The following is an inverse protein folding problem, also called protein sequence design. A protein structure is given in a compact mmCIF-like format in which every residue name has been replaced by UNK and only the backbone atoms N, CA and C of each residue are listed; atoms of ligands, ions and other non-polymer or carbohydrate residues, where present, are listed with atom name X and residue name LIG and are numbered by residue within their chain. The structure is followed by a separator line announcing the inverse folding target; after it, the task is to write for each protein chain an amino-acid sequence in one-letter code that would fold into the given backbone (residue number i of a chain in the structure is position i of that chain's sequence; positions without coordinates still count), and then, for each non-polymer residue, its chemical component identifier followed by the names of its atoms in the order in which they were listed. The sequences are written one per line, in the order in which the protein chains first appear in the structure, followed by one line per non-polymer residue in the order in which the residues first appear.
data_IF_877956997237
#
_entry.id   IF_877956997237
#
_cell.length_a   1.000
_cell.length_b   1.000
_cell.length_c   1.000
_cell.angle_alpha   90.00
_cell.angle_beta   90.00
_cell.angle_gamma   90.00
#
_symmetry.space_group_name_H-M   'P 1'
#
loop_
_entity.id
_entity.type
_entity.pdbx_description
1 polymer ?
#
# COMPACT_ATOMS: atom_id res chain seq x y z
N UNK A 1 2.45 -0.85 67.09
CA UNK A 1 2.54 0.17 65.72
C UNK A 1 1.32 0.80 65.69
N UNK A 2 0.20 -0.29 64.91
CA UNK A 2 -1.13 0.22 64.62
C UNK A 2 -1.72 1.14 65.33
N UNK A 3 -1.48 1.68 66.59
CA UNK A 3 -2.35 2.82 67.33
C UNK A 3 -1.61 4.07 67.37
N UNK A 4 -0.53 4.01 66.29
CA UNK A 4 -0.02 5.72 66.75
C UNK A 4 -0.59 6.85 65.62
N UNK A 5 -1.27 6.00 64.52
CA UNK A 5 -2.04 7.12 63.67
C UNK A 5 -3.20 6.35 63.36
N UNK A 6 -4.67 7.04 63.32
CA UNK A 6 -5.48 6.20 63.14
C UNK A 6 -6.45 6.61 61.81
N UNK A 7 -6.53 6.08 61.08
CA UNK A 7 -7.36 6.16 60.38
C UNK A 7 -8.75 6.43 59.85
N UNK A 8 -9.39 7.41 59.22
CA UNK A 8 -10.94 6.78 59.33
C UNK A 8 -11.52 5.60 58.26
N UNK A 9 -10.47 5.43 57.42
CA UNK A 9 -10.69 4.05 56.93
C UNK A 9 -9.24 3.57 56.50
N UNK A 10 -9.11 2.23 56.56
CA UNK A 10 -7.61 1.45 56.40
C UNK A 10 -7.59 1.27 55.08
N UNK A 11 -8.54 0.99 54.40
CA UNK A 11 -8.46 0.71 52.79
C UNK A 11 -9.94 1.44 52.18
N UNK A 12 -9.29 2.63 51.14
CA UNK A 12 -10.03 3.63 50.51
C UNK A 12 -10.78 2.84 49.06
N UNK A 13 -11.72 2.51 49.06
CA UNK A 13 -12.01 2.06 48.13
C UNK A 13 -12.52 2.90 46.37
N UNK A 14 -12.43 3.75 45.38
CA UNK A 14 -12.31 4.20 44.21
C UNK A 14 -13.14 3.17 43.36
N UNK A 15 -14.31 3.38 43.28
CA UNK A 15 -15.39 2.84 42.26
C UNK A 15 -15.34 3.67 41.06
N UNK A 16 -14.76 2.93 39.77
CA UNK A 16 -15.22 3.48 38.56
C UNK A 16 -16.37 3.39 37.90
N UNK A 17 -17.06 4.40 37.30
CA UNK A 17 -18.17 4.58 36.88
C UNK A 17 -17.96 5.04 35.36
N UNK A 18 -19.02 4.90 34.58
CA UNK A 18 -18.49 4.69 33.06
C UNK A 18 -19.07 6.23 32.93
N UNK A 19 -18.85 7.16 32.13
CA UNK A 19 -18.46 8.53 32.25
C UNK A 19 -18.89 9.81 33.04
N UNK A 20 -18.26 9.28 34.28
CA UNK A 20 -18.79 9.97 35.76
C UNK A 20 -16.94 10.41 35.96
N UNK A 21 -17.19 11.67 36.77
CA UNK A 21 -15.86 11.64 37.32
C UNK A 21 -15.53 11.01 39.01
N UNK A 22 -14.66 10.20 38.62
CA UNK A 22 -14.53 9.39 40.38
C UNK A 22 -13.07 10.46 41.28
N UNK A 23 -14.02 10.75 42.32
CA UNK A 23 -13.26 10.83 43.28
C UNK A 23 -14.13 10.40 44.40
N UNK A 24 -12.62 10.24 45.55
CA UNK A 24 -12.96 9.74 46.90
C UNK A 24 -12.22 10.55 48.03
N UNK A 25 -12.59 10.83 49.46
CA UNK A 25 -11.39 11.87 50.10
C UNK A 25 -11.77 10.71 51.09
N UNK A 26 -10.16 10.92 52.03
CA UNK A 26 -10.30 10.03 53.71
C UNK A 26 -9.52 11.31 54.49
N UNK A 27 -9.44 10.64 55.55
CA UNK A 27 -8.73 11.59 56.45
C UNK A 27 -7.62 10.24 57.45
N UNK A 28 -6.79 11.16 57.59
CA UNK A 28 -5.72 10.40 58.21
C UNK A 28 -5.35 11.07 59.53
N UNK A 29 -5.03 10.81 60.92
CA UNK A 29 -4.96 11.69 62.20
C UNK A 29 -3.61 10.89 62.55
N UNK A 30 -2.34 11.94 62.98
CA UNK A 30 -1.73 11.50 63.54
C UNK A 30 -1.69 11.49 65.34
N UNK A 31 -1.96 10.07 66.14
CA UNK A 31 -1.90 10.68 66.91
C UNK A 31 -0.52 10.54 68.08
N UNK A 32 0.56 10.32 67.86
CA UNK A 32 1.73 10.35 67.82
C UNK A 32 2.03 12.13 68.81
N UNK A 33 2.33 12.29 70.30
CA UNK A 33 2.36 13.35 70.94
C UNK A 33 3.54 14.45 70.45
N UNK A 34 4.83 13.50 70.29
CA UNK A 34 6.53 13.97 69.51
C UNK A 34 6.62 13.91 68.58
N UNK A 35 6.59 12.95 67.43
CA UNK A 35 6.84 12.51 66.51
C UNK A 35 5.76 12.69 65.46
N UNK A 36 6.03 13.70 64.15
CA UNK A 36 5.81 13.33 62.97
C UNK A 36 5.78 11.90 62.19
N UNK A 37 4.28 12.02 61.16
CA UNK A 37 4.68 10.54 60.71
C UNK A 37 4.42 11.19 58.94
N UNK A 38 5.42 9.82 57.97
CA UNK A 38 5.18 10.25 56.78
C UNK A 38 4.06 9.15 56.32
N UNK A 39 3.49 9.43 55.37
CA UNK A 39 2.48 8.67 54.43
C UNK A 39 2.87 8.38 52.79
N UNK A 40 2.68 7.22 52.70
CA UNK A 40 2.61 6.87 51.15
C UNK A 40 1.47 5.72 51.07
N UNK A 41 0.72 6.73 49.79
CA UNK A 41 -0.04 5.76 49.10
C UNK A 41 0.39 4.63 48.19
N UNK A 42 -0.26 3.45 48.17
CA UNK A 42 -0.07 2.47 47.19
C UNK A 42 -1.66 1.91 46.67
N UNK A 43 -1.40 1.12 45.45
CA UNK A 43 -2.76 0.55 44.89
C UNK A 43 -2.23 -0.57 44.92
N UNK A 44 -3.35 -1.36 45.38
CA UNK A 44 -3.74 -2.87 45.31
C UNK A 44 -3.86 -3.33 43.47
N UNK A 45 -3.67 -2.87 42.56
CA UNK A 45 -3.85 -3.44 41.25
C UNK A 45 -2.81 -2.21 40.61
N UNK A 46 -1.19 -2.33 40.99
CA UNK A 46 -0.28 -0.98 39.93
C UNK A 46 -0.37 -1.66 38.34
N UNK A 47 -0.49 -2.53 38.23
CA UNK A 47 -0.48 -2.73 36.65
C UNK A 47 -1.77 -1.68 35.88
N UNK A 48 -2.35 -1.54 36.73
CA UNK A 48 -3.83 -0.83 35.81
C UNK A 48 -3.66 0.47 36.12
N UNK A 49 -3.31 0.85 37.48
CA UNK A 49 -3.55 2.15 37.88
C UNK A 49 -2.16 2.66 38.72
N UNK A 50 -1.99 4.16 38.24
CA UNK A 50 -0.65 4.37 38.66
C UNK A 50 -0.96 5.75 39.23
N UNK A 51 -0.69 5.49 40.81
CA UNK A 51 -0.87 6.94 41.71
C UNK A 51 0.43 8.12 41.51
N UNK A 52 0.42 9.09 41.32
CA UNK A 52 1.10 10.32 41.02
C UNK A 52 1.82 10.52 42.66
N UNK A 53 3.13 9.67 43.25
CA UNK A 53 3.74 9.92 44.70
C UNK A 53 4.05 11.30 45.20
N UNK A 54 3.04 11.97 45.89
CA UNK A 54 3.68 13.17 46.54
C UNK A 54 3.49 12.29 47.99
N UNK A 55 4.91 12.51 48.29
CA UNK A 55 5.22 12.04 49.91
C UNK A 55 5.08 12.97 51.03
N UNK A 56 3.79 12.86 51.90
CA UNK A 56 3.12 13.50 52.61
C UNK A 56 3.48 13.45 54.15
N UNK A 57 3.61 14.36 55.21
CA UNK A 57 4.13 14.40 56.07
C UNK A 57 3.02 15.29 57.33
N UNK A 58 2.58 13.94 58.11
CA UNK A 58 1.49 14.70 59.58
C UNK A 58 1.86 14.70 60.75
N UNK A 59 2.11 16.11 60.78
CA UNK A 59 2.23 16.68 62.37
C UNK A 59 2.35 15.76 63.49
N UNK A 60 2.67 15.76 64.81
CA UNK A 60 2.18 15.39 65.48
C UNK A 60 0.85 16.34 66.08
N UNK A 61 -0.22 14.94 66.56
CA UNK A 61 -1.22 15.31 67.14
C UNK A 61 -2.23 15.75 66.05
N UNK A 62 -1.90 15.77 64.52
CA UNK A 62 -3.30 16.47 63.57
C UNK A 62 -3.45 15.73 62.73
N UNK A 63 -4.45 16.07 61.94
CA UNK A 63 -5.26 15.69 60.76
C UNK A 63 -4.70 15.78 59.45
N UNK A 64 -4.74 15.16 58.28
CA UNK A 64 -4.91 15.76 56.75
C UNK A 64 -5.65 15.31 56.44
N UNK A 65 -6.70 15.37 55.27
CA UNK A 65 -7.19 14.86 54.24
C UNK A 65 -7.29 14.85 52.85
N UNK A 66 -7.10 13.75 52.53
CA UNK A 66 -6.79 13.18 51.12
C UNK A 66 -7.41 13.02 50.29
N UNK A 67 -7.58 13.74 48.46
CA UNK A 67 -8.78 13.72 48.00
C UNK A 67 -8.05 12.75 46.82
N UNK A 68 -8.68 11.34 46.57
CA UNK A 68 -7.91 10.94 45.35
C UNK A 68 -9.18 11.36 43.86
N UNK A 69 -8.09 11.36 42.86
CA UNK A 69 -8.98 12.11 41.47
C UNK A 69 -8.24 10.97 40.43
N UNK A 70 -9.26 10.75 39.93
CA UNK A 70 -8.75 9.77 38.35
C UNK A 70 -8.90 11.36 37.66
N UNK A 71 -7.81 11.71 36.67
CA UNK A 71 -7.78 12.29 35.65
C UNK A 71 -8.15 12.33 34.54
N UNK A 72 -9.20 13.00 33.97
CA UNK A 72 -9.99 13.16 32.85
C UNK A 72 -9.66 11.69 31.81
N UNK A 73 -10.23 10.71 31.90
CA UNK A 73 -10.26 9.60 30.74
C UNK A 73 -11.88 9.98 29.91
N UNK A 74 -11.90 9.85 28.57
CA UNK A 74 -12.72 8.83 28.35
C UNK A 74 -12.70 7.29 28.05
N UNK A 75 -13.05 6.96 29.26
CA UNK A 75 -13.11 5.87 29.62
C UNK A 75 -12.46 4.39 29.14
N UNK A 76 -10.93 3.89 28.98
CA UNK A 76 -11.07 2.79 28.42
C UNK A 76 -12.04 1.14 29.37
N UNK A 77 -12.64 0.18 28.77
CA UNK A 77 -13.30 -0.50 29.03
C UNK A 77 -12.82 -1.42 30.56
N UNK A 78 -13.17 -0.15 31.19
CA UNK A 78 -12.58 -0.91 32.61
C UNK A 78 -13.62 -2.53 32.96
N UNK A 79 -13.48 -3.05 33.63
CA UNK A 79 -14.62 -4.26 33.70
C UNK A 79 -15.82 -4.16 34.57
N UNK A 80 -16.81 -5.09 33.71
CA UNK A 80 -17.99 -5.29 34.22
C UNK A 80 -17.84 -6.44 35.37
N UNK A 81 -17.43 -6.87 36.54
CA UNK A 81 -18.15 -5.72 37.73
C UNK A 81 -16.94 -4.61 37.75
N UNK A 82 -17.43 -3.38 38.08
CA UNK A 82 -16.80 -2.16 38.24
C UNK A 82 -15.43 -2.66 38.85
N UNK A 83 -14.29 -1.76 38.27
CA UNK A 83 -12.89 -1.79 38.75
C UNK A 83 -12.60 -1.54 39.87
N UNK A 84 -12.73 -1.94 41.20
CA UNK A 84 -11.99 -1.10 42.71
C UNK A 84 -10.56 -0.94 43.11
N UNK A 85 -10.24 0.37 43.05
CA UNK A 85 -9.06 0.36 43.59
C UNK A 85 -9.22 0.75 45.25
N UNK A 86 -8.66 -0.49 45.48
CA UNK A 86 -8.30 -0.16 47.28
C UNK A 86 -7.04 0.58 47.15
N UNK A 87 -6.60 1.86 47.85
CA UNK A 87 -5.36 2.38 47.82
C UNK A 87 -5.61 2.05 49.61
N UNK A 88 -3.90 1.87 49.56
CA UNK A 88 -3.18 1.16 51.27
C UNK A 88 -2.76 2.09 51.45
N UNK A 89 -2.74 2.73 52.52
CA UNK A 89 -1.74 4.29 53.33
C UNK A 89 -0.56 3.27 54.30
N UNK A 90 0.45 3.52 53.73
CA UNK A 90 1.62 3.04 54.43
C UNK A 90 2.36 3.98 55.32
N UNK A 91 2.58 3.94 56.45
CA UNK A 91 3.42 5.06 57.42
C UNK A 91 4.46 4.39 58.05
N UNK A 92 5.20 5.46 58.30
CA UNK A 92 6.92 5.11 58.79
C UNK A 92 6.68 6.04 60.02
N UNK A 93 7.15 6.25 61.26
CA UNK A 93 7.62 7.29 62.10
C UNK A 93 8.98 7.75 61.35
N UNK A 94 9.03 9.06 61.81
CA UNK A 94 10.33 9.77 61.13
C UNK A 94 11.62 9.56 61.91
N UNK A 95 11.58 9.14 63.32
CA UNK A 95 12.23 9.20 64.59
C UNK A 95 13.36 8.53 64.27
N UNK A 96 14.12 7.86 63.03
CA UNK A 96 15.15 7.11 62.88
C UNK A 96 16.09 8.29 60.96
N UNK A 97 15.05 8.87 60.64
CA UNK A 97 15.93 9.11 59.46
C UNK A 97 16.52 10.33 59.74
N UNK A 98 17.63 10.69 58.89
CA UNK A 98 18.46 12.06 59.43
C UNK A 98 17.88 13.09 59.09
N UNK A 99 17.81 14.27 59.62
CA UNK A 99 17.18 15.66 59.36
C UNK A 99 17.59 15.73 57.63
N UNK A 100 18.82 15.12 57.16
CA UNK A 100 19.18 15.59 55.68
C UNK A 100 18.49 14.48 54.49
N UNK A 101 18.47 13.35 55.21
CA UNK A 101 17.87 12.49 54.14
C UNK A 101 16.41 12.86 54.14
N UNK A 102 15.30 13.00 54.97
CA UNK A 102 14.65 14.30 54.74
C UNK A 102 14.28 15.29 54.12
N UNK A 103 15.89 16.56 54.24
CA UNK A 103 15.71 17.49 53.58
C UNK A 103 16.22 16.94 52.20
N UNK A 104 16.72 16.54 51.62
CA UNK A 104 16.64 15.31 50.53
C UNK A 104 15.85 15.08 49.73
N UNK A 105 15.24 14.48 50.87
CA UNK A 105 13.57 14.00 49.91
C UNK A 105 12.41 15.53 49.80
N UNK A 106 13.09 16.94 50.22
CA UNK A 106 12.09 17.46 50.26
C UNK A 106 12.49 18.61 49.71
N UNK A 107 14.19 18.63 49.53
CA UNK A 107 14.99 20.11 48.71
C UNK A 107 14.11 20.55 47.45
N UNK A 108 12.86 20.20 46.65
CA UNK A 108 12.70 20.99 45.74
C UNK A 108 11.87 22.13 46.02
N UNK A 109 11.63 23.65 45.70
CA UNK A 109 11.29 24.48 46.07
C UNK A 109 9.65 24.32 45.74
N UNK A 110 8.74 24.13 46.48
CA UNK A 110 6.91 23.85 46.46
C UNK A 110 6.01 23.59 47.68
N UNK A 111 5.37 23.81 47.84
CA UNK A 111 4.60 23.69 49.26
C UNK A 111 4.14 21.98 49.23
N UNK A 112 5.45 21.33 50.33
CA UNK A 112 5.62 20.55 50.83
C UNK A 112 5.21 20.32 52.52
N UNK A 113 4.04 20.81 52.92
CA UNK A 113 3.54 20.51 53.85
C UNK A 113 1.86 20.45 53.55
N UNK A 114 1.33 19.21 52.68
CA UNK A 114 -0.23 19.12 52.59
C UNK A 114 -0.86 19.08 53.50
N UNK A 115 -1.10 20.40 53.70
CA UNK A 115 -2.85 20.52 54.71
C UNK A 115 -3.71 20.06 53.81
N UNK A 116 -4.42 18.73 53.37
CA UNK A 116 -5.26 18.60 52.36
C UNK A 116 -4.79 18.65 50.92
N UNK A 117 -4.50 17.09 50.52
CA UNK A 117 -4.01 17.00 49.48
C UNK A 117 -4.88 16.32 47.74
N UNK A 118 -4.84 16.70 46.76
CA UNK A 118 -5.73 16.17 45.48
C UNK A 118 -4.49 15.23 45.15
N UNK A 119 -4.87 13.97 45.21
CA UNK A 119 -3.68 13.02 44.64
C UNK A 119 -4.21 12.81 43.41
N UNK A 120 -3.69 12.99 42.16
CA UNK A 120 -4.15 11.97 40.91
C UNK A 120 -3.73 10.86 40.69
N UNK A 121 -4.71 9.95 40.05
CA UNK A 121 -4.38 8.46 40.06
C UNK A 121 -5.05 8.59 38.23
N UNK A 122 -3.88 7.93 37.51
CA UNK A 122 -3.71 7.86 36.18
C UNK A 122 -4.09 6.46 36.00
N UNK A 123 -4.83 5.73 34.55
CA UNK A 123 -4.72 4.70 34.20
C UNK A 123 -3.56 3.99 33.12
N UNK A 124 -3.22 2.86 34.05
CA UNK A 124 -1.63 2.42 33.31
C UNK A 124 -1.85 1.27 32.50
N UNK A 125 -1.01 0.70 31.85
CA UNK A 125 -0.62 -0.69 31.45
C UNK A 125 -1.29 -1.03 30.02
N UNK A 126 -1.31 -2.34 29.67
CA UNK A 126 -1.49 -2.40 28.34
C UNK A 126 -2.96 -2.30 27.52
N UNK A 127 -3.81 -2.51 28.46
CA UNK A 127 -5.27 -2.74 28.31
C UNK A 127 -5.51 -0.48 27.86
N UNK A 128 -4.84 -0.15 28.34
CA UNK A 128 -4.77 0.96 28.60
C UNK A 128 -4.52 1.89 26.94
N UNK A 129 -2.81 1.06 27.23
CA UNK A 129 -2.61 1.97 25.80
C UNK A 129 -3.19 1.41 24.58
N UNK A 130 -3.95 -0.14 24.27
CA UNK A 130 -4.51 -0.43 23.33
C UNK A 130 -5.52 0.42 23.30
N UNK A 131 -6.18 0.84 24.17
CA UNK A 131 -7.57 1.52 24.42
C UNK A 131 -7.00 2.97 23.37
N UNK A 132 -6.38 3.74 23.64
CA UNK A 132 -5.40 4.71 23.19
C UNK A 132 -5.25 4.75 21.96
N UNK A 133 -4.27 3.63 21.86
CA UNK A 133 -4.53 3.07 20.12
C UNK A 133 -5.24 3.50 19.35
N UNK A 134 -6.56 2.99 19.64
CA UNK A 134 -7.69 2.00 18.93
C UNK A 134 -8.74 3.77 18.74
N UNK A 135 -8.47 4.49 19.46
CA UNK A 135 -9.30 5.99 19.50
C UNK A 135 -9.00 6.89 19.53
N UNK A 136 -7.77 7.04 18.57
CA UNK A 136 -6.29 8.23 18.57
C UNK A 136 -6.85 9.02 17.73
N UNK A 137 -8.27 9.90 17.49
CA UNK A 137 -8.81 10.89 17.16
C UNK A 137 -8.65 12.03 17.94
N UNK A 138 -8.33 11.98 19.21
CA UNK A 138 -8.52 12.85 20.32
C UNK A 138 -7.10 13.41 20.78
N UNK A 139 -6.55 15.12 20.81
CA UNK A 139 -5.55 15.57 20.58
C UNK A 139 -5.15 15.10 21.95
N UNK A 140 -6.04 15.16 23.14
CA UNK A 140 -5.42 15.00 24.56
C UNK A 140 -4.46 13.81 24.64
N UNK A 141 -4.80 12.77 23.73
CA UNK A 141 -4.12 11.64 24.29
C UNK A 141 -2.58 11.02 24.34
N UNK A 142 -2.13 11.99 23.25
CA UNK A 142 -0.12 11.90 23.43
C UNK A 142 0.48 11.71 24.54
N UNK A 143 -0.03 13.19 25.17
CA UNK A 143 0.69 13.48 26.94
C UNK A 143 0.15 12.06 27.73
N UNK A 144 -0.77 10.76 27.60
CA UNK A 144 -0.81 10.11 27.93
C UNK A 144 -0.96 8.41 27.88
N UNK A 145 -0.45 8.57 26.73
CA UNK A 145 0.77 7.06 25.86
C UNK A 145 1.54 6.87 26.80
N UNK A 146 2.49 7.65 26.67
CA UNK A 146 3.79 7.77 27.60
C UNK A 146 3.89 7.12 29.09
N UNK A 147 2.85 7.59 29.41
CA UNK A 147 2.04 7.32 31.31
C UNK A 147 1.47 5.72 31.27
N UNK A 148 0.66 5.65 30.27
CA UNK A 148 -0.02 4.45 29.94
C UNK A 148 0.74 3.03 29.60
N UNK A 149 1.83 3.22 28.97
CA UNK A 149 2.85 2.41 28.62
C UNK A 149 4.53 1.93 29.97
N UNK A 150 4.22 3.29 30.93
CA UNK A 150 5.19 2.99 31.73
C UNK A 150 5.24 2.13 32.94
N UNK A 151 3.98 1.50 32.75
CA UNK A 151 3.80 0.34 34.01
C UNK A 151 3.77 -1.06 33.00
N UNK A 152 4.03 -1.23 31.70
CA UNK A 152 4.20 -1.88 30.84
C UNK A 152 5.21 -2.88 31.15
N UNK A 153 5.45 -4.38 30.81
CA UNK A 153 6.85 -5.07 30.38
C UNK A 153 7.27 -4.94 29.13
N UNK A 154 8.20 -5.79 28.84
CA UNK A 154 8.83 -5.60 27.65
C UNK A 154 8.02 -6.58 26.63
N UNK A 155 7.17 -7.65 26.87
CA UNK A 155 6.49 -8.11 26.30
C UNK A 155 4.76 -7.99 25.75
N UNK A 156 4.31 -6.77 27.15
CA UNK A 156 3.44 -5.87 26.53
C UNK A 156 3.87 -4.85 25.66
N UNK A 157 4.82 -4.27 25.71
CA UNK A 157 5.05 -3.16 24.91
C UNK A 157 5.26 -4.04 23.14
N UNK A 158 5.85 -5.14 23.46
CA UNK A 158 6.06 -5.82 22.08
C UNK A 158 4.78 -5.98 21.08
N UNK A 159 3.81 -6.53 22.02
CA UNK A 159 2.45 -7.04 21.49
C UNK A 159 1.90 -5.91 21.11
N UNK A 160 1.98 -4.42 21.75
CA UNK A 160 1.50 -3.28 21.53
C UNK A 160 1.84 -2.84 19.82
N UNK A 161 3.02 -2.98 19.19
CA UNK A 161 3.71 -2.58 18.46
C UNK A 161 3.01 -2.90 17.40
N UNK A 162 2.31 -4.37 16.97
CA UNK A 162 1.28 -4.63 15.51
C UNK A 162 0.19 -3.69 15.93
N UNK A 163 -1.06 -3.07 16.66
CA UNK A 163 -1.95 -2.73 16.64
C UNK A 163 -1.36 -1.27 16.42
N UNK A 164 -0.52 -0.39 16.74
CA UNK A 164 0.40 0.63 17.08
C UNK A 164 0.72 0.67 15.60
N UNK A 165 1.46 0.08 14.67
CA UNK A 165 1.95 0.30 13.44
C UNK A 165 0.25 -0.19 12.71
N UNK A 166 -0.83 -1.04 12.63
CA UNK A 166 -1.90 -0.66 12.35
C UNK A 166 -2.72 0.42 12.39
N UNK A 167 -2.78 1.09 13.23
CA UNK A 167 -3.08 2.77 13.38
C UNK A 167 -2.66 3.59 12.41
N UNK A 168 -0.94 3.37 12.26
CA UNK A 168 -0.60 4.45 11.30
C UNK A 168 -0.30 5.49 11.74
N UNK A 169 -0.18 5.47 13.53
CA UNK A 169 0.66 6.74 13.97
C UNK A 169 1.88 6.61 14.41
N UNK A 170 2.58 7.52 13.89
CA UNK A 170 4.22 7.35 14.04
C UNK A 170 4.40 7.58 15.22
N UNK A 171 3.92 8.55 15.98
CA UNK A 171 4.28 9.19 17.99
C UNK A 171 3.97 7.54 18.52
N UNK A 172 3.25 6.84 18.67
CA UNK A 172 3.21 5.73 19.10
C UNK A 172 3.97 4.63 18.90
N UNK A 173 4.47 4.01 17.98
CA UNK A 173 5.57 3.53 16.89
C UNK A 173 6.76 3.45 18.00
N UNK A 174 7.36 5.16 17.70
CA UNK A 174 8.27 5.76 18.35
C UNK A 174 8.12 5.45 19.79
N UNK A 175 7.18 5.86 20.61
CA UNK A 175 7.26 5.73 22.17
C UNK A 175 7.17 3.87 22.71
N UNK A 176 7.06 3.06 21.68
CA UNK A 176 6.54 2.23 22.04
C UNK A 176 8.24 1.03 21.98
N UNK A 177 8.79 1.72 21.13
CA UNK A 177 10.05 1.36 20.47
C UNK A 177 11.27 1.39 21.52
N UNK A 178 11.21 2.91 21.50
CA UNK A 178 12.05 3.76 23.14
C UNK A 178 11.88 3.48 24.65
N UNK A 179 10.39 2.74 24.54
CA UNK A 179 10.42 2.37 25.73
C UNK A 179 10.74 0.88 25.89
N UNK A 180 11.71 -0.03 24.42
CA UNK A 180 11.95 -1.17 24.94
C UNK A 180 11.03 -2.18 24.09
N UNK A 181 9.89 -1.78 23.34
CA UNK A 181 9.33 -2.88 22.42
C UNK A 181 10.45 -3.11 21.27
N UNK A 182 10.30 -4.54 21.16
CA UNK A 182 10.72 -5.66 20.38
C UNK A 182 10.16 -5.51 18.64
N UNK A 183 10.82 -4.62 18.01
CA UNK A 183 10.24 -4.50 16.42
C UNK A 183 10.92 -5.62 15.70
N UNK A 184 11.54 -6.56 15.95
CA UNK A 184 12.54 -7.34 15.52
C UNK A 184 11.37 -8.84 15.69
N UNK A 185 10.70 -9.02 16.80
CA UNK A 185 10.00 -10.10 16.80
C UNK A 185 8.84 -10.35 15.79
N UNK A 186 8.87 -11.81 15.10
CA UNK A 186 7.98 -12.24 14.12
C UNK A 186 6.74 -12.74 14.90
N UNK A 187 5.07 -13.21 14.34
CA UNK A 187 3.78 -13.79 14.85
C UNK A 187 4.49 -14.65 14.59
N UNK A 188 3.46 -15.71 15.08
CA UNK A 188 3.26 -16.99 14.64
C UNK A 188 3.33 -18.31 13.33
N UNK A 189 3.41 -17.19 12.61
CA UNK A 189 3.84 -17.55 11.02
C UNK A 189 5.02 -17.36 10.70
N UNK A 190 5.55 -16.40 11.40
CA UNK A 190 6.86 -15.48 11.19
C UNK A 190 7.00 -14.74 10.31
N UNK A 191 5.78 -13.62 10.08
CA UNK A 191 5.86 -12.44 9.68
C UNK A 191 6.28 -11.69 10.35
N UNK A 192 6.96 -10.70 9.72
CA UNK A 192 7.38 -9.27 10.39
C UNK A 192 6.14 -8.20 10.60
N UNK A 193 6.37 -7.03 11.45
CA UNK A 193 5.62 -6.09 11.41
C UNK A 193 5.37 -5.47 10.24
N UNK A 194 6.74 -5.06 9.16
CA UNK A 194 6.72 -4.61 8.26
C UNK A 194 5.64 -4.43 6.73
N UNK A 195 4.73 -5.56 7.04
CA UNK A 195 3.63 -6.03 5.50
C UNK A 195 2.57 -4.89 6.50
N UNK A 196 2.84 -4.82 7.82
CA UNK A 196 1.36 -4.40 8.52
C UNK A 196 1.85 -2.29 7.79
N UNK A 197 3.13 -2.38 8.27
CA UNK A 197 3.52 -1.14 8.00
C UNK A 197 3.52 -0.47 6.55
N UNK A 198 3.74 -1.34 5.77
CA UNK A 198 3.26 -1.05 4.13
C UNK A 198 1.87 -0.60 3.71
N UNK A 199 0.91 -1.59 4.58
CA UNK A 199 -0.59 -1.50 4.30
C UNK A 199 -1.15 -0.44 4.95
N UNK A 200 -0.17 0.14 6.05
CA UNK A 200 -0.79 1.95 6.13
C UNK A 200 -0.64 3.32 4.85
N UNK A 201 0.52 2.48 4.14
CA UNK A 201 0.47 3.59 3.20
C UNK A 201 1.80 4.65 3.72
N UNK A 202 2.02 4.41 5.20
CA UNK A 202 2.83 5.93 5.63
C UNK A 202 4.62 5.27 5.80
N UNK A 203 5.11 5.83 4.76
CA UNK A 203 6.62 5.80 4.71
C UNK A 203 7.15 6.08 5.75
N UNK A 204 6.46 6.63 7.06
CA UNK A 204 7.29 7.17 7.70
C UNK A 204 7.96 6.43 9.25
N UNK A 205 6.55 5.44 9.29
CA UNK A 205 6.27 4.42 9.94
C UNK A 205 6.94 3.00 9.57
N UNK A 206 7.46 2.83 8.21
CA UNK A 206 8.42 1.96 7.80
C UNK A 206 9.49 2.27 8.02
N UNK A 207 9.97 3.48 7.80
CA UNK A 207 11.56 3.20 7.81
C UNK A 207 11.60 3.55 9.33
N UNK A 208 11.19 4.20 10.24
CA UNK A 208 11.17 3.46 11.92
C UNK A 208 11.48 2.21 11.94
N UNK A 209 10.49 1.67 11.72
CA UNK A 209 10.53 -0.13 11.50
C UNK A 209 11.91 -0.68 11.42
N UNK A 210 12.46 -0.35 9.85
CA UNK A 210 13.75 -0.64 9.50
C UNK A 210 14.51 -0.22 10.75
N UNK A 211 14.97 1.19 10.89
CA UNK A 211 15.65 1.60 11.79
C UNK A 211 15.87 1.24 12.54
N UNK A 212 15.02 0.38 13.44
CA UNK A 212 14.64 -0.50 14.50
C UNK A 212 15.27 -1.65 14.70
N UNK A 213 15.54 -2.37 13.74
CA UNK A 213 16.04 -3.48 13.40
C UNK A 213 15.63 -4.69 13.19
N UNK A 214 14.38 -3.91 12.30
CA UNK A 214 12.37 -5.37 12.08
C UNK A 214 13.40 -5.76 10.47
N UNK A 215 13.82 -7.10 10.30
CA UNK A 215 14.26 -7.13 9.41
C UNK A 215 13.34 -8.26 8.71
N UNK A 216 13.35 -8.23 7.42
CA UNK A 216 11.99 -8.54 6.38
C UNK A 216 12.19 -10.43 6.17
N UNK A 217 11.03 -10.70 6.39
CA UNK A 217 11.26 -12.90 5.48
C UNK A 217 10.70 -12.38 4.31
N UNK A 218 10.93 -12.73 3.46
CA UNK A 218 10.96 -12.67 1.92
C UNK A 218 9.83 -13.82 1.87
N UNK A 219 10.30 -14.84 2.34
CA UNK A 219 9.28 -16.08 1.80
C UNK A 219 7.86 -16.06 2.59
N UNK A 220 7.71 -15.16 3.69
CA UNK A 220 6.27 -14.74 4.41
C UNK A 220 5.78 -13.47 4.48
N UNK A 221 6.56 -12.72 3.97
CA UNK A 221 6.16 -11.27 4.29
C UNK A 221 5.34 -10.59 2.53
N UNK A 222 5.93 -10.97 1.90
CA UNK A 222 5.93 -10.29 0.35
C UNK A 222 5.55 -9.58 0.04
N UNK A 223 6.63 -8.33 0.81
CA UNK A 223 6.77 -6.78 1.06
C UNK A 223 6.38 -5.96 0.05
N UNK A 224 6.81 -6.52 -1.79
CA UNK A 224 7.18 -6.15 -2.80
C UNK A 224 5.33 -6.22 -2.99
N UNK A 225 4.62 -7.43 -3.22
CA UNK A 225 3.36 -7.77 -3.51
C UNK A 225 2.35 -6.72 -2.65
N UNK A 226 2.42 -6.70 -1.18
CA UNK A 226 2.03 -5.52 -0.70
C UNK A 226 1.96 -4.10 -0.63
N UNK A 227 3.02 -3.42 -1.34
CA UNK A 227 4.13 -2.00 -1.69
C UNK A 227 3.26 -2.00 -3.27
N UNK A 228 3.43 -3.34 -4.06
CA UNK A 228 2.85 -3.18 -5.88
C UNK A 228 1.07 -3.32 -5.39
N UNK A 229 0.23 -3.50 -4.14
CA UNK A 229 -1.11 -3.29 -3.93
C UNK A 229 -1.84 -1.77 -3.87
N UNK A 230 -1.24 -1.17 -3.25
CA UNK A 230 -0.97 0.20 -2.68
C UNK A 230 -0.84 1.27 -4.09
N UNK A 231 -0.18 0.67 -5.27
CA UNK A 231 0.32 2.10 -6.25
C UNK A 231 1.74 2.92 -5.39
N UNK A 232 2.28 2.71 -4.60
CA UNK A 232 3.05 3.38 -3.78
C UNK A 232 4.75 3.17 -4.20
N UNK A 233 5.01 3.68 -5.15
CA UNK A 233 6.38 3.09 -6.09
C UNK A 233 7.47 3.60 -4.70
N UNK A 234 7.02 4.93 -4.51
CA UNK A 234 8.10 5.24 -3.09
C UNK A 234 8.64 4.00 -1.99
N UNK A 235 7.46 3.74 -1.30
CA UNK A 235 7.17 1.95 -0.50
C UNK A 235 8.71 1.26 -1.90
N UNK A 236 8.39 0.83 -3.11
CA UNK A 236 8.40 -0.13 -3.63
C UNK A 236 10.27 0.45 -3.68
N UNK A 237 10.54 1.69 -4.11
CA UNK A 237 11.50 1.97 -4.25
C UNK A 237 12.68 1.78 -2.69
N UNK A 238 12.20 2.33 -1.70
CA UNK A 238 12.80 2.37 -0.29
C UNK A 238 13.42 0.92 0.34
N UNK A 239 12.11 -0.14 -0.22
CA UNK A 239 12.29 -1.33 -0.06
C UNK A 239 13.34 -1.95 -1.21
N UNK A 240 13.54 -1.94 -2.02
CA UNK A 240 15.06 -2.21 -2.97
C UNK A 240 16.32 -1.63 -2.62
N UNK A 241 15.97 -0.36 -2.25
CA UNK A 241 16.95 0.11 -1.90
C UNK A 241 17.48 -0.04 -0.62
N UNK A 242 16.97 -0.70 0.42
CA UNK A 242 17.32 -1.01 1.36
C UNK A 242 17.52 -2.51 1.27
N UNK A 243 17.21 -2.93 1.15
CA UNK A 243 16.94 -4.69 0.71
C UNK A 243 17.35 -5.34 -0.45
N UNK A 244 17.99 -4.92 -1.08
CA UNK A 244 18.70 -5.14 -2.81
C UNK A 244 18.93 -6.83 -2.61
N UNK A 245 19.87 -7.22 -1.97
CA UNK A 245 20.80 -7.80 -1.67
C UNK A 245 19.48 -9.07 -1.49
N UNK A 246 18.51 -9.11 -0.74
CA UNK A 246 17.60 -10.16 0.12
C UNK A 246 16.17 -10.14 -1.01
N UNK A 247 15.86 -8.87 -1.55
CA UNK A 247 14.55 -8.85 -2.65
C UNK A 247 15.01 -9.16 -3.92
N UNK A 248 13.91 -10.03 -4.48
CA UNK A 248 14.21 -10.39 -5.61
C UNK A 248 12.73 -9.99 -6.40
N UNK A 249 12.94 -8.80 -7.55
CA UNK A 249 11.36 -8.54 -8.39
C UNK A 249 10.84 -9.20 -8.76
N UNK A 250 11.63 -10.15 -9.17
CA UNK A 250 10.32 -11.38 -9.78
C UNK A 250 9.95 -12.38 -8.44
N UNK A 251 10.54 -12.43 -6.98
CA UNK A 251 9.51 -12.92 -6.26
C UNK A 251 8.21 -12.99 -5.82
N UNK A 252 7.81 -14.85 -5.58
CA UNK A 252 6.72 -14.94 -5.59
C UNK A 252 6.04 -15.87 -4.48
N UNK A 253 4.35 -14.97 -4.11
CA UNK A 253 3.94 -15.66 -3.19
C UNK A 253 3.49 -16.82 -3.07
N UNK A 254 2.46 -17.53 -2.23
CA UNK A 254 2.13 -18.73 -2.05
C UNK A 254 1.01 -19.40 -3.42
N UNK A 255 0.65 -18.51 -4.07
CA UNK A 255 -0.03 -18.76 -5.06
C UNK A 255 1.02 -18.37 -6.20
N UNK A 256 1.95 -18.63 -6.62
CA UNK A 256 3.34 -18.26 -7.39
C UNK A 256 3.07 -16.83 -8.34
N UNK A 257 2.58 -15.98 -7.77
CA UNK A 257 2.16 -14.44 -8.00
C UNK A 257 3.21 -13.75 -8.20
N UNK A 258 4.15 -12.85 -9.16
CA UNK A 258 4.90 -12.44 -8.47
C UNK A 258 4.21 -10.63 -8.55
N UNK A 259 5.12 -9.91 -7.60
CA UNK A 259 4.39 -8.20 -7.85
C UNK A 259 3.83 -7.61 -9.10
N UNK A 260 4.06 -8.00 -10.33
CA UNK A 260 3.32 -7.62 -11.08
C UNK A 260 2.14 -7.88 -11.48
N UNK A 261 1.92 -9.46 -11.18
CA UNK A 261 0.67 -9.43 -11.19
C UNK A 261 -0.44 -9.03 -10.55
N UNK A 262 0.13 -8.75 -9.29
CA UNK A 262 -0.61 -8.31 -7.77
C UNK A 262 -1.16 -6.52 -8.31
N UNK A 263 0.03 -5.83 -9.01
CA UNK A 263 -0.66 -4.50 -9.51
C UNK A 263 -1.26 -4.60 -10.84
N UNK A 264 -1.09 -5.39 -11.79
CA UNK A 264 -1.81 -5.98 -12.58
C UNK A 264 -3.38 -5.67 -12.37
N UNK A 265 -3.77 -6.72 -11.70
CA UNK A 265 -4.96 -7.46 -10.75
C UNK A 265 -5.41 -5.74 -10.55
N UNK A 266 -5.16 -4.93 -9.99
CA UNK A 266 -5.76 -3.50 -9.21
C UNK A 266 -5.34 -2.72 -10.04
N UNK A 267 -4.60 -2.63 -11.20
CA UNK A 267 -4.45 -1.96 -12.32
C UNK A 267 -3.72 -0.78 -12.28
N UNK A 268 -2.47 -0.91 -11.28
CA UNK A 268 -1.69 0.30 -11.00
C UNK A 268 -0.34 0.47 -12.06
N UNK A 269 -0.67 0.72 -12.70
CA UNK A 269 -0.10 0.76 -14.45
C UNK A 269 1.35 1.71 -13.87
N UNK A 270 1.46 2.80 -13.18
CA UNK A 270 2.78 3.43 -12.62
C UNK A 270 3.87 2.32 -11.86
N UNK A 271 3.09 1.27 -11.14
CA UNK A 271 4.16 0.20 -10.13
C UNK A 271 4.26 -0.84 -11.47
N UNK A 272 3.91 -1.11 -12.17
CA UNK A 272 4.17 -2.15 -13.30
C UNK A 272 5.36 -1.66 -14.10
N UNK A 273 5.28 0.00 -14.50
CA UNK A 273 6.29 0.43 -15.33
C UNK A 273 7.48 0.20 -14.73
N UNK A 274 7.54 0.82 -13.34
CA UNK A 274 8.31 0.82 -12.58
C UNK A 274 8.97 -0.44 -12.13
N UNK A 275 8.00 -1.53 -11.81
CA UNK A 275 8.89 -3.12 -12.23
C UNK A 275 9.02 -3.80 -13.41
N UNK A 276 8.54 -3.18 -14.43
CA UNK A 276 9.37 -3.83 -15.55
C UNK A 276 10.81 -2.87 -16.05
N UNK A 277 10.86 -1.30 -15.71
CA UNK A 277 12.39 -1.02 -15.89
C UNK A 277 13.79 -1.84 -15.58
N UNK A 278 13.28 -2.15 -13.90
CA UNK A 278 13.93 -2.92 -13.19
C UNK A 278 14.30 -4.02 -13.39
N UNK A 279 13.23 -4.79 -14.64
CA UNK A 279 14.28 -6.36 -14.97
C UNK A 279 13.25 -7.19 -14.47
N UNK A 280 12.27 -6.86 -14.00
CA UNK A 280 10.72 -7.77 -13.47
C UNK A 280 10.34 -7.97 -15.24
N UNK A 281 9.79 -9.47 -14.80
CA UNK A 281 9.56 -10.44 -16.06
C UNK A 281 7.39 -10.08 -16.40
N UNK A 282 7.02 -9.32 -17.04
CA UNK A 282 5.16 -9.13 -17.48
C UNK A 282 4.87 -10.20 -17.95
N UNK A 283 5.61 -11.45 -18.43
CA UNK A 283 5.40 -12.41 -18.83
C UNK A 283 5.57 -13.71 -17.78
N UNK A 284 5.74 -13.46 -16.57
CA UNK A 284 5.75 -14.15 -15.83
C UNK A 284 4.22 -15.14 -15.82
N UNK A 285 4.36 -16.62 -15.10
CA UNK A 285 3.01 -17.32 -15.23
C UNK A 285 3.36 -17.42 -13.53
N UNK A 286 1.60 -17.28 -12.92
CA UNK A 286 1.35 -18.39 -11.55
C UNK A 286 0.94 -19.48 -11.52
N UNK A 287 0.33 -20.03 -10.31
CA UNK A 287 0.50 -21.25 -10.37
C UNK A 287 -0.82 -22.11 -11.22
N UNK A 288 -1.93 -20.90 -11.90
CA UNK A 288 -2.81 -21.27 -12.71
C UNK A 288 -2.81 -21.50 -14.19
N UNK A 289 -1.27 -20.99 -14.53
CA UNK A 289 -0.33 -19.83 -15.64
C UNK A 289 -1.11 -19.31 -15.97
N UNK A 290 -1.84 -18.21 -14.70
CA UNK A 290 -2.32 -16.81 -15.70
C UNK A 290 -0.73 -15.78 -15.20
N UNK A 291 -1.22 -15.49 -16.73
CA UNK A 291 -0.38 -14.05 -16.38
C UNK A 291 -0.79 -12.65 -15.81
N UNK A 292 0.16 -11.76 -16.01
CA UNK A 292 0.04 -10.19 -15.45
C UNK A 292 -1.17 -9.78 -16.52
N UNK A 293 -1.50 -10.05 -17.60
CA UNK A 293 -2.27 -10.00 -18.70
C UNK A 293 -3.49 -10.57 -17.93
N UNK A 294 -3.91 -11.73 -17.52
CA UNK A 294 -5.11 -12.29 -17.14
C UNK A 294 -5.65 -11.85 -16.29
N UNK A 295 -5.20 -11.49 -15.40
CA UNK A 295 -5.35 -10.74 -14.01
C UNK A 295 -5.93 -9.15 -14.28
N UNK A 296 -5.51 -8.45 -14.99
CA UNK A 296 -5.82 -7.69 -15.37
C UNK A 296 -7.23 -7.37 -16.29
N UNK A 297 -6.79 -8.55 -17.40
CA UNK A 297 -8.21 -8.71 -17.93
C UNK A 297 -9.50 -9.14 -17.39
N UNK A 298 -9.03 -10.07 -16.01
CA UNK A 298 -10.03 -10.28 -15.72
C UNK A 298 -10.54 -9.54 -14.22
N UNK A 299 -9.68 -8.23 -14.06
CA UNK A 299 -10.46 -7.28 -13.10
C UNK A 299 -10.89 -6.18 -14.30
N UNK A 300 -11.21 -6.16 -15.35
CA UNK A 300 -11.02 -4.50 -16.10
C UNK A 300 -10.40 -4.09 -16.18
N UNK A 301 -9.12 -3.80 -15.76
CA UNK A 301 -8.33 -3.23 -15.76
C UNK A 301 -7.86 -2.72 -17.07
N UNK A 302 -7.97 -1.72 -18.01
CA UNK A 302 -8.13 -0.98 -19.19
C UNK A 302 -6.93 -0.71 -19.60
N UNK A 303 -6.11 0.59 -18.60
CA UNK A 303 -4.92 0.60 -18.65
C UNK A 303 -3.75 -0.29 -18.68
N UNK A 304 -3.95 -1.62 -17.60
CA UNK A 304 -2.62 -2.28 -17.05
C UNK A 304 -2.72 -2.94 -18.57
N UNK A 305 -4.04 -3.87 -19.28
CA UNK A 305 -4.18 -4.46 -20.15
C UNK A 305 -3.57 -3.45 -21.67
N UNK A 306 -3.60 -2.37 -21.46
CA UNK A 306 -3.03 -1.60 -22.85
C UNK A 306 -1.37 -1.69 -22.42
N UNK A 307 -1.00 -1.47 -21.48
CA UNK A 307 0.59 -1.15 -21.30
C UNK A 307 1.03 -2.96 -21.05
N UNK A 308 0.45 -3.67 -20.74
CA UNK A 308 1.16 -5.28 -20.59
C UNK A 308 0.74 -5.35 -22.30
N UNK A 309 0.13 -5.07 -23.04
CA UNK A 309 -0.03 -5.50 -24.65
C UNK A 309 0.95 -4.92 -25.14
N UNK A 310 1.28 -4.38 -25.03
CA UNK A 310 2.56 -3.22 -25.43
C UNK A 310 4.18 -3.65 -24.70
N UNK A 311 4.19 -4.15 -24.11
CA UNK A 311 5.51 -4.69 -23.13
C UNK A 311 5.52 -6.30 -22.96
N UNK A 312 4.39 -6.90 -23.47
CA UNK A 312 4.39 -8.68 -23.11
C UNK A 312 3.75 -9.07 -24.31
N UNK A 313 4.31 -10.07 -25.09
CA UNK A 313 4.59 -11.18 -25.89
C UNK A 313 3.31 -12.29 -25.36
N UNK A 314 2.38 -12.00 -24.74
CA UNK A 314 1.81 -13.27 -24.06
C UNK A 314 0.00 -13.05 -24.34
N UNK A 315 -0.42 -12.03 -25.48
CA UNK A 315 -1.75 -11.78 -25.51
C UNK A 315 -2.42 -13.16 -25.98
N UNK A 316 -2.44 -14.53 -26.42
CA UNK A 316 -2.59 -15.68 -26.59
C UNK A 316 -2.34 -17.23 -25.62
N UNK A 317 -1.04 -16.19 -24.37
CA UNK A 317 -1.13 -17.11 -23.45
C UNK A 317 -2.32 -18.10 -23.00
N UNK A 318 -2.42 -19.46 -22.32
CA UNK A 318 -3.36 -20.03 -21.72
C UNK A 318 -3.52 -20.32 -20.87
N UNK A 319 -4.50 -19.96 -19.66
CA UNK A 319 -4.48 -20.52 -18.37
C UNK A 319 -4.38 -22.36 -18.55
N UNK A 320 -4.38 -23.00 -17.09
CA UNK A 320 -4.77 -24.06 -16.88
C UNK A 320 -5.97 -24.49 -17.55
N UNK A 321 -6.95 -23.92 -17.62
CA UNK A 321 -8.12 -24.52 -18.28
C UNK A 321 -8.74 -24.19 -19.63
N UNK A 322 -7.26 -23.75 -20.59
CA UNK A 322 -7.15 -23.44 -21.86
C UNK A 322 -7.43 -21.92 -22.50
N UNK A 323 -8.20 -20.95 -21.21
CA UNK A 323 -8.55 -19.51 -21.62
C UNK A 323 -7.51 -18.81 -21.95
N UNK A 324 -7.76 -17.92 -22.82
CA UNK A 324 -7.08 -16.55 -22.96
C UNK A 324 -7.37 -15.73 -22.18
N UNK A 325 -6.49 -14.03 -21.88
CA UNK A 325 -6.78 -13.18 -21.28
C UNK A 325 -8.47 -12.57 -21.76
N UNK A 326 -8.47 -12.79 -23.19
CA UNK A 326 -9.78 -12.14 -23.89
C UNK A 326 -10.93 -13.23 -23.54
N UNK A 327 -11.04 -15.15 -23.41
CA UNK A 327 -11.95 -15.28 -23.36
C UNK A 327 -12.51 -14.88 -21.68
N UNK A 328 -10.96 -14.92 -20.97
CA UNK A 328 -11.63 -14.68 -18.91
C UNK A 328 -12.49 -13.21 -19.07
N UNK A 329 -12.01 -12.18 -20.10
CA UNK A 329 -12.69 -10.76 -19.96
C UNK A 329 -14.36 -11.00 -21.03
N UNK A 330 -14.44 -11.70 -22.17
CA UNK A 330 -15.50 -12.20 -22.38
C UNK A 330 -16.89 -13.19 -21.36
N UNK A 331 -16.17 -13.75 -20.49
CA UNK A 331 -16.77 -14.60 -19.41
C UNK A 331 -17.06 -13.81 -18.14
N UNK A 332 -16.39 -12.68 -18.29
CA UNK A 332 -16.74 -11.86 -17.14
C UNK A 332 -17.69 -10.19 -17.53
N UNK A 333 -17.90 -10.38 -19.25
CA UNK A 333 -18.46 -9.40 -19.97
C UNK A 333 -17.80 -7.71 -19.44
N UNK A 334 -16.51 -8.08 -19.73
CA UNK A 334 -15.43 -6.88 -20.14
C UNK A 334 -15.23 -6.63 -21.21
N UNK A 335 -16.68 -5.97 -21.74
CA UNK A 335 -16.44 -5.33 -23.20
C UNK A 335 -15.68 -4.32 -23.53
N UNK A 336 -15.32 -3.43 -22.59
CA UNK A 336 -14.43 -2.45 -23.15
C UNK A 336 -12.78 -2.73 -23.48
N UNK A 337 -12.36 -4.56 -22.58
CA UNK A 337 -11.48 -5.25 -22.90
C UNK A 337 -11.48 -5.98 -24.48
N UNK A 338 -12.90 -6.23 -25.02
CA UNK A 338 -12.73 -6.86 -26.65
C UNK A 338 -12.49 -5.74 -27.91
N UNK A 339 -11.75 -4.62 -27.65
CA UNK A 339 -11.41 -4.14 -28.70
C UNK A 339 -9.50 -4.28 -28.81
N UNK A 340 -9.37 -3.78 -27.20
CA UNK A 340 -7.77 -4.38 -26.67
C UNK A 340 -7.46 -5.66 -27.33
N UNK A 341 -8.27 -6.70 -26.64
CA UNK A 341 -7.40 -7.95 -27.13
C UNK A 341 -8.26 -9.14 -27.97
N UNK A 342 -9.37 -8.52 -28.67
CA UNK A 342 -9.72 -9.11 -29.59
C UNK A 342 -9.77 -8.23 -30.65
N UNK A 343 -10.22 -7.34 -30.83
CA UNK A 343 -10.51 -6.20 -32.23
C UNK A 343 -8.88 -6.30 -32.70
N UNK A 344 -8.25 -5.23 -32.23
CA UNK A 344 -7.03 -4.88 -32.58
C UNK A 344 -6.72 -5.80 -34.21
N UNK A 345 -5.92 -7.40 -33.36
CA UNK A 345 -5.65 -8.31 -34.39
C UNK A 345 -6.66 -9.07 -35.10
N UNK A 346 -8.56 -8.94 -34.97
CA UNK A 346 -9.22 -9.84 -35.81
C UNK A 346 -9.57 -8.38 -37.12
N UNK A 347 -9.48 -6.87 -36.40
CA UNK A 347 -9.24 -5.95 -37.88
C UNK A 347 -8.20 -5.85 -38.73
N UNK A 348 -7.15 -6.28 -38.08
CA UNK A 348 -5.74 -6.50 -38.77
C UNK A 348 -5.82 -7.81 -39.93
N UNK A 349 -6.63 -8.67 -39.07
CA UNK A 349 -6.59 -10.03 -40.00
C UNK A 349 -7.63 -10.16 -40.69
N UNK A 350 -8.84 -9.05 -40.74
CA UNK A 350 -9.63 -9.33 -41.32
C UNK A 350 -9.29 -8.52 -43.13
N UNK A 351 -8.76 -6.89 -42.32
CA UNK A 351 -8.01 -6.08 -43.61
C UNK A 351 -6.78 -7.03 -44.40
N UNK A 352 -6.05 -8.28 -43.66
CA UNK A 352 -4.99 -8.99 -44.53
C UNK A 352 -5.72 -9.96 -45.65
N UNK A 353 -6.64 -10.53 -45.19
CA UNK A 353 -7.76 -11.29 -45.83
C UNK A 353 -8.84 -11.08 -47.08
N UNK A 354 -9.17 -9.85 -46.94
CA UNK A 354 -10.38 -8.95 -47.22
C UNK A 354 -11.63 -9.75 -47.21
N UNK A 355 -11.91 -9.85 -45.71
CA UNK A 355 -12.83 -10.36 -44.92
C UNK A 355 -14.09 -8.83 -44.95
N UNK A 356 -14.25 -8.09 -46.02
CA UNK A 356 -15.12 -6.88 -45.38
C UNK A 356 -16.30 -7.34 -44.67
N UNK A 357 -17.11 -8.56 -44.15
CA UNK A 357 -18.05 -8.81 -42.75
C UNK A 357 -17.81 -8.47 -41.98
N UNK A 358 -16.05 -9.11 -41.68
CA UNK A 358 -16.07 -9.20 -40.30
C UNK A 358 -14.99 -7.77 -40.38
N UNK A 359 -14.31 -7.21 -41.05
CA UNK A 359 -14.13 -5.70 -41.27
C UNK A 359 -15.04 -4.66 -40.81
N UNK A 360 -16.49 -4.58 -41.30
CA UNK A 360 -17.46 -3.72 -41.10
C UNK A 360 -17.68 -4.25 -39.31
N UNK A 361 -18.11 -5.64 -39.24
CA UNK A 361 -18.36 -5.61 -38.14
C UNK A 361 -17.25 -5.09 -36.42
N UNK A 362 -16.26 -5.65 -36.98
CA UNK A 362 -14.78 -4.43 -36.13
C UNK A 362 -14.99 -3.43 -36.04
N UNK A 363 -15.14 -2.72 -36.72
CA UNK A 363 -15.67 -1.33 -37.10
C UNK A 363 -16.21 -1.06 -36.04
N UNK A 364 -17.89 -1.36 -36.60
CA UNK A 364 -19.08 -1.15 -35.96
C UNK A 364 -19.10 -1.39 -34.07
N UNK A 365 -18.22 -2.58 -34.23
CA UNK A 365 -18.20 -2.87 -32.79
C UNK A 365 -17.30 -1.88 -31.71
N UNK A 366 -15.88 -1.21 -32.71
CA UNK A 366 -15.38 0.21 -31.85
C UNK A 366 -14.11 -0.57 -32.34
N UNK A 367 -13.72 -1.40 -32.94
CA UNK A 367 -12.18 -1.33 -33.09
C UNK A 367 -11.16 -0.03 -33.66
N UNK A 368 -10.37 0.30 -32.75
CA UNK A 368 -9.43 1.21 -33.48
C UNK A 368 -8.86 0.95 -35.13
N UNK A 369 -9.02 1.87 -35.46
CA UNK A 369 -8.73 1.39 -37.18
C UNK A 369 -7.55 1.92 -37.43
N UNK A 370 -6.46 2.55 -36.53
CA UNK A 370 -5.16 2.98 -37.17
C UNK A 370 -4.44 2.34 -36.06
N UNK A 371 -5.27 1.31 -34.93
CA UNK A 371 -3.90 0.21 -34.37
C UNK A 371 -2.91 -0.09 -35.27
N UNK A 372 -1.46 -0.30 -34.54
CA UNK A 372 -0.11 -1.03 -34.90
C UNK A 372 -0.20 -2.08 -34.56
N UNK A 373 0.28 -3.26 -35.46
CA UNK A 373 1.28 -4.34 -34.73
C UNK A 373 2.65 -4.19 -34.33
N UNK A 374 3.16 -5.32 -33.95
CA UNK A 374 4.45 -5.11 -33.37
C UNK A 374 5.39 -4.53 -34.64
N UNK A 375 5.01 -4.69 -36.25
CA UNK A 375 6.01 -4.25 -36.61
C UNK A 375 5.37 -2.60 -37.25
N UNK A 376 5.03 -2.02 -36.29
CA UNK A 376 4.03 -1.12 -36.60
C UNK A 376 2.97 -0.76 -37.91
N UNK A 377 2.85 -1.91 -38.33
CA UNK A 377 1.58 -1.93 -39.18
C UNK A 377 0.20 -1.94 -38.69
N UNK A 378 -0.37 -0.49 -39.59
CA UNK A 378 -1.97 -0.62 -39.64
C UNK A 378 -2.76 -1.38 -40.20
N UNK A 379 -4.22 -1.71 -40.08
CA UNK A 379 -4.76 -2.26 -41.08
C UNK A 379 -4.68 -1.69 -42.25
N UNK A 380 -4.46 -0.45 -42.31
CA UNK A 380 -4.40 0.04 -44.61
C UNK A 380 -3.05 -0.67 -44.44
N UNK A 381 -2.28 -0.49 -43.98
CA UNK A 381 -0.91 -1.14 -44.30
C UNK A 381 -1.03 -2.61 -44.93
N UNK A 382 -1.56 -3.57 -43.79
CA UNK A 382 -1.81 -4.84 -44.27
C UNK A 382 -3.02 -5.09 -45.90
N UNK A 383 -4.19 -4.53 -45.48
CA UNK A 383 -4.99 -4.45 -46.88
C UNK A 383 -3.86 -3.61 -48.08
N UNK A 384 -3.48 -2.67 -47.81
CA UNK A 384 -2.41 -2.16 -48.99
C UNK A 384 -1.61 -2.72 -49.66
N UNK A 385 -0.48 -3.84 -48.80
CA UNK A 385 0.15 -4.60 -49.03
C UNK A 385 -0.19 -6.31 -49.87
N UNK A 386 -1.29 -6.47 -49.34
CA UNK A 386 -2.25 -7.39 -50.09
C UNK A 386 -2.80 -7.02 -51.00
N UNK A 387 -3.57 -6.05 -51.59
CA UNK A 387 -4.00 -5.54 -52.41
C UNK A 387 -5.81 -5.45 -52.45
N UNK A 388 -5.95 -5.62 -51.43
CA UNK A 388 -7.39 -5.59 -50.89
C UNK A 388 -8.17 -4.57 -51.20
N UNK A 389 -8.74 -3.97 -52.32
CA UNK A 389 -9.27 -2.45 -52.28
C UNK A 389 -10.37 -2.55 -51.85
N UNK A 390 -11.09 -3.46 -51.63
CA UNK A 390 -12.25 -3.65 -50.85
C UNK A 390 -12.46 -2.94 -49.20
N UNK A 391 -11.24 -3.79 -48.26
CA UNK A 391 -10.67 -3.34 -47.41
C UNK A 391 -9.98 -2.03 -47.29
N UNK A 392 -9.29 -1.49 -48.00
CA UNK A 392 -8.85 -0.34 -48.10
C UNK A 392 -9.70 0.70 -48.50
N UNK A 393 -10.69 0.73 -49.25
CA UNK A 393 -12.16 1.41 -49.07
C UNK A 393 -13.10 1.62 -48.04
N UNK A 394 -12.93 0.98 -46.72
CA UNK A 394 -13.81 0.79 -46.22
C UNK A 394 -13.46 1.05 -44.96
N UNK A 395 -11.80 0.76 -44.56
CA UNK A 395 -10.95 1.55 -43.54
C UNK A 395 -10.79 3.10 -43.79
N UNK A 396 -10.43 3.59 -45.05
CA UNK A 396 -10.50 4.95 -45.71
C UNK A 396 -12.16 5.60 -44.91
N UNK A 397 -12.79 5.07 -45.10
CA UNK A 397 -14.27 5.53 -44.46
C UNK A 397 -14.41 6.06 -43.61
N UNK A 398 -14.18 4.93 -42.26
CA UNK A 398 -13.59 4.90 -41.26
C UNK A 398 -12.43 5.43 -40.57
N UNK A 399 -11.94 6.57 -41.63
CA UNK A 399 -10.67 7.78 -40.47
C UNK A 399 -9.51 7.02 -40.86
N UNK A 400 -9.32 6.01 -41.30
CA UNK A 400 -7.93 5.58 -41.23
C UNK A 400 -6.86 6.37 -41.85
N UNK A 401 -5.70 6.42 -41.11
CA UNK A 401 -4.98 7.74 -41.55
C UNK A 401 -3.61 6.86 -42.95
N UNK A 402 -4.08 7.38 -43.79
CA UNK A 402 -3.41 7.55 -45.24
C UNK A 402 -1.76 7.49 -45.41
N UNK A 403 -1.45 8.32 -44.10
CA UNK A 403 0.29 8.31 -44.06
C UNK A 403 0.66 8.01 -42.55
N UNK A 404 -0.13 7.04 -42.24
CA UNK A 404 0.85 6.28 -41.00
C UNK A 404 1.70 6.10 -41.25
N UNK A 405 3.09 6.14 -41.04
CA UNK A 405 4.12 5.44 -41.27
C UNK A 405 4.13 4.07 -40.10
N UNK A 406 5.07 3.00 -40.45
CA UNK A 406 5.64 1.89 -39.85
C UNK A 406 6.55 1.90 -39.40
N UNK A 407 7.85 1.07 -38.17
CA UNK A 407 8.49 1.17 -37.62
C UNK A 407 9.72 1.43 -38.83
N UNK A 408 9.58 1.07 -39.95
CA UNK A 408 10.20 1.28 -40.99
C UNK A 408 10.34 2.63 -42.14
N UNK A 409 9.47 3.44 -41.30
CA UNK A 409 9.25 4.68 -42.09
C UNK A 409 8.45 4.67 -43.17
N UNK A 410 7.78 3.05 -43.74
CA UNK A 410 6.78 2.85 -45.03
C UNK A 410 5.38 3.31 -44.43
N UNK A 411 5.03 4.27 -45.68
CA UNK A 411 3.55 4.42 -45.68
C UNK A 411 2.83 3.21 -46.01
N UNK A 412 1.47 3.17 -46.00
CA UNK A 412 0.27 2.13 -46.87
C UNK A 412 0.87 2.49 -48.84
N UNK A 413 0.88 3.50 -49.30
CA UNK A 413 0.96 3.66 -50.48
C UNK A 413 2.83 2.91 -51.41
N UNK A 414 3.63 3.24 -50.07
CA UNK A 414 4.87 2.53 -49.98
C UNK A 414 4.53 0.84 -50.22
N UNK A 415 3.71 0.56 -49.23
CA UNK A 415 3.53 -0.95 -49.43
C UNK A 415 2.50 -1.43 -50.65
N UNK A 416 1.64 -0.53 -51.03
CA UNK A 416 0.92 -1.10 -52.43
C UNK A 416 2.10 -0.95 -53.62
N UNK A 417 2.90 -0.52 -53.42
CA UNK A 417 4.18 0.17 -54.90
C UNK A 417 4.83 -1.07 -54.45
N UNK A 418 5.17 -1.25 -53.42
CA UNK A 418 6.27 -2.63 -53.44
C UNK A 418 5.56 -3.85 -53.34
N UNK A 419 4.39 -4.23 -53.84
CA UNK A 419 3.49 -5.20 -53.75
C UNK A 419 3.09 -4.83 -55.46
N UNK A 420 2.98 -3.88 -55.72
CA UNK A 420 2.65 -4.03 -57.47
C UNK A 420 1.19 -3.80 -57.63
N UNK A 421 0.69 -3.17 -56.40
CA UNK A 421 -0.99 -2.77 -56.40
C UNK A 421 -1.63 -1.82 -57.00
N UNK A 422 -1.09 -0.92 -57.97
CA UNK A 422 -1.49 0.03 -59.18
C UNK A 422 -2.67 0.39 -58.21
N UNK A 423 -4.19 -0.36 -58.35
CA UNK A 423 -4.87 -0.03 -58.21
C UNK A 423 -5.66 0.54 -57.02
N UNK A 424 -4.67 -0.38 -56.03
CA UNK A 424 -4.52 0.22 -54.39
C UNK A 424 -4.17 1.57 -54.47
N UNK A 425 -3.03 1.70 -54.93
CA UNK A 425 -2.19 2.89 -54.79
C UNK A 425 -3.04 4.30 -55.40
N UNK A 426 -3.63 4.20 -56.31
CA UNK A 426 -4.59 4.96 -57.19
C UNK A 426 -5.76 5.47 -56.62
N UNK A 427 -6.18 4.49 -55.55
CA UNK A 427 -7.33 4.51 -54.40
C UNK A 427 -6.78 5.61 -52.78
N UNK A 428 -5.84 5.01 -52.68
CA UNK A 428 -5.12 5.98 -51.87
C UNK A 428 -4.77 7.71 -52.10
N UNK A 429 -3.93 7.47 -53.09
CA UNK A 429 -4.08 8.69 -53.61
C UNK A 429 -4.90 9.54 -53.64
N UNK A 430 -5.94 9.09 -54.61
CA UNK A 430 -7.45 9.84 -54.93
C UNK A 430 -7.82 9.96 -53.46
N UNK A 431 -8.17 9.20 -52.25
CA UNK A 431 -8.80 9.39 -50.84
C UNK A 431 -7.92 10.97 -50.47
N UNK A 432 -7.01 11.92 -51.16
CA UNK A 432 -7.31 13.27 -50.91
C UNK A 432 -5.96 13.63 -49.67
N UNK A 433 -4.74 13.55 -49.96
CA UNK A 433 -3.33 13.86 -48.40
C UNK A 433 -2.23 13.00 -49.04
N UNK A 434 -2.07 12.00 -49.58
CA UNK A 434 -0.92 11.78 -49.68
C UNK A 434 0.30 12.26 -49.89
N UNK A 435 1.34 12.73 -49.05
CA UNK A 435 2.66 13.00 -49.27
C UNK A 435 3.33 12.34 -50.06
N UNK A 436 3.45 12.55 -51.40
CA UNK A 436 4.02 11.39 -52.58
C UNK A 436 5.27 11.54 -52.14
N UNK A 437 6.19 12.37 -51.91
CA UNK A 437 7.32 12.88 -51.25
C UNK A 437 8.41 12.67 -49.97
N UNK A 438 7.31 11.69 -49.30
CA UNK A 438 7.85 11.06 -47.96
C UNK A 438 9.31 10.57 -48.31
N UNK A 439 10.47 10.39 -48.17
CA UNK A 439 11.94 9.78 -48.36
C UNK A 439 12.27 8.66 -47.42
N UNK A 440 12.27 7.46 -47.46
CA UNK A 440 12.36 6.81 -46.49
C UNK A 440 14.04 6.87 -45.98
N UNK A 441 14.38 6.38 -44.82
CA UNK A 441 15.86 5.96 -44.38
C UNK A 441 16.96 4.72 -45.27
N UNK A 442 16.19 4.77 -46.49
CA UNK A 442 16.88 4.18 -47.52
C UNK A 442 16.49 4.80 -48.85
N UNK A 443 16.01 6.13 -48.84
CA UNK A 443 16.16 6.72 -49.96
C UNK A 443 15.21 6.70 -50.69
N UNK A 444 14.18 5.42 -50.74
CA UNK A 444 12.97 5.32 -51.81
C UNK A 444 11.88 5.64 -51.92
N UNK A 445 11.84 6.19 -52.86
CA UNK A 445 10.32 6.99 -52.99
C UNK A 445 8.92 6.38 -53.77
N UNK A 446 7.88 5.81 -53.17
CA UNK A 446 6.53 5.40 -53.88
C UNK A 446 6.60 5.07 -55.20
N UNK A 447 6.78 6.34 -56.16
CA UNK A 447 7.02 6.68 -57.11
C UNK A 447 8.14 5.74 -57.99
N UNK A 448 9.66 5.46 -57.33
CA UNK A 448 10.12 5.02 -57.54
C UNK A 448 10.36 3.57 -58.03
N UNK A 449 9.73 2.70 -56.80
CA UNK A 449 9.10 1.54 -56.91
C UNK A 449 8.03 1.11 -57.91
N UNK A 450 7.12 1.91 -58.33
CA UNK A 450 6.60 1.51 -59.39
C UNK A 450 7.08 1.73 -60.40
N UNK A 451 8.32 2.50 -60.79
CA UNK A 451 9.08 2.82 -62.26
C UNK A 451 9.61 1.65 -62.24
N UNK A 452 10.16 0.93 -61.47
CA UNK A 452 10.97 -0.76 -61.48
C UNK A 452 9.99 -1.78 -61.39
N UNK A 453 9.16 -1.92 -60.90
CA UNK A 453 8.24 -3.04 -61.59
C UNK A 453 7.59 -2.89 -62.83
N UNK A 454 7.17 -1.11 -63.34
CA UNK A 454 6.59 -1.47 -64.68
C UNK A 454 8.14 -1.15 -65.58
N UNK A 455 9.27 -1.17 -65.23
CA UNK A 455 10.14 -1.59 -66.13
C UNK A 455 10.76 -3.02 -66.03
N UNK A 456 10.44 -3.56 -65.04
CA UNK A 456 10.59 -4.99 -64.93
C UNK A 456 9.24 -6.01 -65.82
N UNK A 457 8.01 -5.30 -65.46
CA UNK A 457 7.13 -5.51 -66.54
C UNK A 457 7.35 -5.31 -68.50
N UNK A 458 7.35 -4.12 -68.21
CA UNK A 458 7.61 -3.85 -69.80
C UNK A 458 8.70 -4.57 -70.84
N UNK A 459 9.83 -5.20 -69.82
CA UNK A 459 11.00 -5.90 -69.98
C UNK A 459 10.59 -7.22 -70.12
N UNK A 460 9.77 -8.31 -69.90
CA UNK A 460 9.01 -9.07 -70.03
C UNK A 460 8.56 -9.36 -71.11
N UNK A 461 7.23 -8.25 -71.13
CA UNK A 461 6.75 -8.45 -72.18
C UNK A 461 7.36 -7.74 -73.91
N UNK A 462 8.66 -7.40 -73.50
CA UNK A 462 9.22 -7.28 -74.66
C UNK A 462 10.06 -8.58 -75.42
N UNK A 463 10.05 -9.75 -73.94
CA UNK A 463 10.73 -10.82 -74.69
C UNK A 463 9.73 -12.07 -75.07
N UNK A 464 8.51 -11.42 -74.83
CA UNK A 464 7.12 -12.40 -75.28
C UNK A 464 7.24 -11.71 -77.02
N UNK A 465 7.57 -10.51 -77.32
CA UNK A 465 7.23 -10.26 -78.77
C UNK A 465 8.67 -10.70 -79.56
N UNK A 466 9.61 -10.91 -79.42
CA UNK A 466 10.76 -11.62 -80.10
C UNK A 466 10.78 -12.91 -80.15
N UNK A 467 9.56 -13.91 -79.95
CA UNK A 467 9.41 -14.67 -80.44
C UNK A 467 7.80 -15.83 -80.85
N UNK A 468 7.77 -15.34 -81.56
CA UNK A 468 6.76 -15.25 -82.87
C UNK A 468 7.23 -14.79 -84.06
#
# INVERSE_FOLDING_TARGET
MDRLVKAELKEVELHFHKNQKCFTSFKLTNLMHTMSVAVSLTTTNPSTFSINKPLSVIPPLSSSSYTLHLSNMNQPPLSDPADVITVRTSMLPTGKASTDDLRRLFNKPGPHVFRDAVITVTLVGPTVAEYIISNYDSVETRNLFSKAISACEKSHLTNLLKPAVESGQLDYVAELIAAGGDASLTDSNGRSLIPSAIRTGKLDVLKLLVASGSRINDSVDFVLHEAAVLDRIDIVKFLLEIFADKLDVNSTNTESKTPIHVAAMEGHVSVIEFLVSIGANPNAVDSQKWTPLHHAASRNQLKAVEFLLENSDVKYAKELNGKTAFELAEERNHTRLFGLLRWGDALLRAARVDDVHALKRCLAEGAEVNRKDQNGWTPLHWASFKGRIKSVKILLEHGAEVDSVDDAGYTPLHCAAEAGHLQVALVLIAHGGCQTNLKTFQHVSPIGSFQKHVSQSLHYSKKSETIA
#
